data_IF_124983802894
#
_entry.id   IF_124983802894
#
_cell.length_a   1.000
_cell.length_b   1.000
_cell.length_c   1.000
_cell.angle_alpha   90.00
_cell.angle_beta   90.00
_cell.angle_gamma   90.00
#
_symmetry.space_group_name_H-M   'P 1'
#
loop_
_entity.id
_entity.type
_entity.pdbx_description
1 polymer ?
#
# COMPACT_ATOMS: atom_id res chain seq x y z
N UNK A 1 9.04 -27.92 23.36
CA UNK A 1 9.79 -27.05 22.37
C UNK A 1 9.09 -25.57 22.81
N UNK A 2 10.33 -24.57 22.32
CA UNK A 2 9.76 -23.51 22.74
C UNK A 2 9.52 -22.41 21.50
N UNK A 3 8.53 -22.01 21.93
CA UNK A 3 7.78 -20.75 20.86
C UNK A 3 7.94 -19.42 20.92
N UNK A 4 8.85 -19.22 19.85
CA UNK A 4 9.10 -17.64 19.81
C UNK A 4 8.18 -16.75 19.20
N UNK A 5 8.01 -15.43 20.02
CA UNK A 5 7.49 -14.60 18.90
C UNK A 5 7.59 -14.25 18.28
N UNK A 6 6.59 -14.27 16.90
CA UNK A 6 6.60 -14.27 15.66
C UNK A 6 7.10 -13.01 15.27
N UNK A 7 8.17 -12.63 14.77
CA UNK A 7 8.40 -11.41 13.99
C UNK A 7 7.77 -10.60 12.81
N UNK A 8 7.37 -9.58 13.04
CA UNK A 8 6.45 -9.37 11.94
C UNK A 8 7.09 -8.75 10.75
N UNK A 9 6.27 -8.72 9.41
CA UNK A 9 7.09 -8.57 8.28
C UNK A 9 7.01 -6.91 8.11
N UNK A 10 7.60 -5.99 7.84
CA UNK A 10 7.49 -4.97 7.69
C UNK A 10 6.32 -4.08 6.15
N UNK A 11 6.95 -5.39 5.38
CA UNK A 11 6.67 -5.07 4.30
C UNK A 11 4.92 -5.42 3.85
N UNK A 12 4.98 -6.35 4.56
CA UNK A 12 3.27 -6.64 4.93
C UNK A 12 2.45 -5.61 5.82
N UNK A 13 3.30 -5.14 6.95
CA UNK A 13 2.73 -3.80 7.51
C UNK A 13 2.57 -2.84 6.47
N UNK A 14 3.58 -2.56 6.18
CA UNK A 14 3.36 -0.83 5.32
C UNK A 14 2.26 -0.90 4.25
N UNK A 15 2.29 -2.77 3.49
CA UNK A 15 1.21 -2.81 2.43
C UNK A 15 -0.31 -2.93 2.75
N UNK A 16 -0.40 -3.23 4.19
CA UNK A 16 -1.83 -3.12 5.06
C UNK A 16 -1.90 -1.73 5.08
N UNK A 17 -0.73 -1.00 5.67
CA UNK A 17 -1.27 -0.12 6.09
C UNK A 17 -2.05 1.11 4.59
N UNK A 18 -0.85 0.71 3.79
CA UNK A 18 -1.36 1.64 2.23
C UNK A 18 -3.27 1.15 1.99
N UNK A 19 -3.05 -0.01 2.05
CA UNK A 19 -4.32 -0.18 1.70
C UNK A 19 -5.70 0.46 2.56
N UNK A 20 -5.45 0.18 3.62
CA UNK A 20 -6.73 0.87 4.68
C UNK A 20 -6.37 2.37 5.27
N UNK A 21 -5.65 2.82 4.48
CA UNK A 21 -5.34 4.35 4.29
C UNK A 21 -6.61 5.18 3.18
N UNK A 22 -7.11 4.09 2.48
CA UNK A 22 -8.39 4.96 1.21
C UNK A 22 -9.29 4.70 2.27
N UNK A 23 -9.87 3.57 3.51
CA UNK A 23 -10.78 4.21 4.13
C UNK A 23 -10.35 5.46 5.30
N UNK A 24 -9.29 5.27 5.76
CA UNK A 24 -9.27 6.61 7.05
C UNK A 24 -9.07 7.80 6.35
N UNK A 25 -8.88 8.24 5.09
CA UNK A 25 -9.20 9.20 4.77
C UNK A 25 -10.13 9.29 3.91
N UNK A 26 -11.30 8.21 3.57
CA UNK A 26 -12.02 8.31 2.87
C UNK A 26 -12.10 8.81 1.99
N UNK A 27 -11.26 8.25 1.00
CA UNK A 27 -10.48 8.60 -0.33
C UNK A 27 -10.50 7.35 -1.33
N UNK A 28 -10.79 7.93 -2.56
CA UNK A 28 -11.53 6.53 -3.83
C UNK A 28 -9.68 6.29 -4.66
N UNK A 29 -9.22 7.56 -4.45
CA UNK A 29 -7.78 7.63 -5.23
C UNK A 29 -6.50 8.26 -4.36
N UNK A 30 -5.30 7.23 -4.55
CA UNK A 30 -4.61 7.80 -3.89
C UNK A 30 -2.86 7.22 -4.64
N UNK A 31 -2.35 9.09 -4.98
CA UNK A 31 -0.70 8.67 -5.58
C UNK A 31 0.19 8.21 -4.63
N UNK A 32 1.79 7.99 -5.29
CA UNK A 32 2.35 7.52 -4.44
C UNK A 32 3.01 8.81 -3.59
N UNK A 33 3.07 10.11 -3.69
CA UNK A 33 3.20 11.03 -2.94
C UNK A 33 2.59 11.39 -1.82
N UNK A 34 0.82 11.37 -1.77
CA UNK A 34 0.15 10.88 -1.15
C UNK A 34 0.55 9.68 0.21
N UNK A 35 0.75 8.71 -0.34
CA UNK A 35 1.06 7.72 0.51
C UNK A 35 1.96 7.57 1.24
N UNK A 36 3.00 8.60 0.43
CA UNK A 36 4.44 8.43 1.27
C UNK A 36 4.46 9.24 2.30
N UNK A 37 3.66 10.58 2.09
CA UNK A 37 3.51 11.49 3.46
C UNK A 37 2.67 11.36 4.33
N UNK A 38 1.82 10.51 3.87
CA UNK A 38 0.94 10.18 5.03
C UNK A 38 1.27 8.67 5.83
N UNK A 39 2.15 7.90 5.50
CA UNK A 39 2.75 7.07 6.30
C UNK A 39 4.25 7.22 6.40
N UNK A 40 4.70 8.37 6.09
CA UNK A 40 6.10 8.22 6.51
C UNK A 40 7.05 7.74 6.03
N UNK A 41 6.68 7.09 4.85
CA UNK A 41 7.60 6.15 3.96
C UNK A 41 8.68 6.54 2.45
N UNK A 42 9.10 6.18 2.30
CA UNK A 42 9.98 6.95 1.34
C UNK A 42 9.32 6.67 -0.11
N UNK A 43 9.37 7.47 -0.99
CA UNK A 43 8.38 6.82 -2.12
C UNK A 43 8.80 5.95 -2.77
N UNK A 44 10.18 5.70 -3.30
CA UNK A 44 10.65 4.33 -3.78
C UNK A 44 10.44 3.32 -3.25
N UNK A 45 10.11 3.32 -1.81
CA UNK A 45 9.82 2.12 -1.36
C UNK A 45 7.77 1.91 -1.66
N UNK A 46 7.25 3.18 -1.27
CA UNK A 46 6.14 2.82 -1.51
C UNK A 46 5.72 2.66 -2.91
N UNK A 47 6.66 2.89 -3.90
CA UNK A 47 6.25 2.46 -5.65
C UNK A 47 6.35 1.37 -5.08
N UNK A 48 7.27 0.49 -5.00
CA UNK A 48 7.42 -1.02 -5.18
C UNK A 48 6.45 -1.43 -4.43
N UNK A 49 5.90 -1.35 -3.43
CA UNK A 49 5.09 -2.02 -2.40
C UNK A 49 3.39 -1.66 -3.42
N UNK A 50 3.19 -0.20 -3.71
CA UNK A 50 2.40 -0.31 -4.42
C UNK A 50 1.97 -1.12 -6.09
N UNK A 51 3.22 -1.21 -6.76
CA UNK A 51 3.04 -2.07 -7.65
C UNK A 51 2.68 -3.44 -7.70
N UNK A 52 3.26 -4.09 -7.00
CA UNK A 52 3.34 -5.15 -6.31
C UNK A 52 1.65 -5.36 -6.01
N UNK A 53 0.63 -4.74 -4.96
CA UNK A 53 -0.11 -4.51 -5.26
C UNK A 53 -1.52 -4.53 -6.18
N UNK A 54 -0.56 -3.80 -6.95
CA UNK A 54 -1.23 -3.55 -8.67
C UNK A 54 -1.20 -4.93 -9.16
N UNK A 55 -0.15 -5.37 -9.24
CA UNK A 55 0.24 -7.21 -9.77
C UNK A 55 -0.72 -8.24 -9.17
N UNK A 56 -1.14 -7.86 -7.89
CA UNK A 56 -2.11 -9.06 -7.46
C UNK A 56 -3.27 -8.24 -7.09
N UNK A 57 -3.64 -7.45 -7.92
CA UNK A 57 -5.04 -7.00 -8.28
C UNK A 57 -5.59 -6.73 -7.00
N UNK A 58 -4.53 -5.98 -5.97
CA UNK A 58 -5.46 -5.40 -4.31
C UNK A 58 -5.38 -3.59 -5.00
N UNK A 59 -4.64 -3.22 -6.06
CA UNK A 59 -4.79 -1.70 -6.76
C UNK A 59 -5.09 -1.72 -7.68
N UNK A 60 -5.95 -0.71 -8.71
CA UNK A 60 -5.95 -0.35 -9.83
C UNK A 60 -5.10 0.72 -10.15
N UNK A 61 -4.31 0.93 -11.28
CA UNK A 61 -4.48 2.00 -11.98
C UNK A 61 -5.29 2.20 -12.96
N UNK A 62 -6.02 2.96 -13.00
CA UNK A 62 -6.53 3.06 -14.55
C UNK A 62 -5.78 4.12 -15.87
N UNK A 63 -4.89 4.47 -14.83
CA UNK A 63 -4.36 5.37 -16.36
C UNK A 63 -3.04 5.07 -16.02
N UNK A 64 -1.87 5.40 -17.13
CA UNK A 64 -0.34 4.67 -16.49
C UNK A 64 0.33 5.82 -15.95
N UNK A 65 -0.08 7.45 -16.09
CA UNK A 65 0.61 8.28 -14.72
C UNK A 65 -0.61 8.73 -14.08
N UNK A 66 -1.26 8.19 -13.17
CA UNK A 66 -2.53 8.33 -12.59
C UNK A 66 -2.41 7.56 -10.91
N UNK A 67 -2.89 8.45 -10.04
CA UNK A 67 -3.32 7.39 -9.23
C UNK A 67 -3.84 6.16 -9.14
N UNK A 68 -3.65 5.57 -7.51
CA UNK A 68 -4.27 4.68 -7.27
C UNK A 68 -5.61 3.94 -6.73
N UNK A 69 -6.40 2.93 -7.34
CA UNK A 69 -7.55 3.21 -6.27
C UNK A 69 -7.66 1.78 -5.91
N UNK A 70 -8.33 1.20 -4.88
CA UNK A 70 -8.70 -0.46 -4.73
C UNK A 70 -9.18 -0.79 -5.61
N UNK A 71 -8.76 -2.42 -5.92
CA UNK A 71 -8.96 -3.13 -6.66
C UNK A 71 -10.41 -4.08 -6.02
N UNK A 72 -10.51 -5.18 -6.78
CA UNK A 72 -11.92 -6.01 -6.71
C UNK A 72 -11.30 -7.17 -5.67
N UNK A 73 -9.84 -6.97 -5.58
CA UNK A 73 -9.83 -8.52 -4.70
C UNK A 73 -9.85 -8.74 -3.50
#
# INVERSE_FOLDING_TARGET
>A
MQEKEPQYVNSIIRATAILELYEKLNVQYLGIAEISKELGIQKTTVFNIVKTLVHQGWLIQDNPNGKYRLGTR
#
